data_IF_936775610840
#
_entry.id   IF_936775610840
#
_cell.length_a   1.000
_cell.length_b   1.000
_cell.length_c   1.000
_cell.angle_alpha   90.00
_cell.angle_beta   90.00
_cell.angle_gamma   90.00
#
_symmetry.space_group_name_H-M   'P 1'
#
loop_
_entity.id
_entity.type
_entity.pdbx_description
1 polymer ?
#
# COMPACT_ATOMS: atom_id res chain seq x y z
N UNK A 1 7.38 2.09 19.46
CA UNK A 1 5.88 2.08 19.33
C UNK A 1 5.63 0.25 20.21
N UNK A 2 4.62 0.81 21.40
CA UNK A 2 4.40 -0.36 21.93
C UNK A 2 2.73 -1.60 21.16
N UNK A 3 3.07 -2.30 21.40
CA UNK A 3 1.95 -3.63 20.53
C UNK A 3 0.77 -3.18 20.56
N UNK A 4 0.15 -2.57 21.42
CA UNK A 4 -1.11 -2.64 21.56
C UNK A 4 -0.82 -1.00 20.61
N UNK A 5 -0.58 -0.15 20.67
CA UNK A 5 -0.49 0.84 20.03
C UNK A 5 -0.20 0.79 18.34
N UNK A 6 0.75 -0.40 18.17
CA UNK A 6 1.24 -0.06 16.92
C UNK A 6 -0.11 -1.42 15.85
N UNK A 7 -0.35 -1.70 16.92
CA UNK A 7 -2.09 -2.77 16.23
C UNK A 7 -3.49 -1.85 15.46
N UNK A 8 -3.24 -0.24 16.91
CA UNK A 8 -4.09 0.33 16.46
C UNK A 8 -4.23 1.09 15.10
N UNK A 9 -2.59 1.36 14.95
CA UNK A 9 -1.97 2.41 13.92
C UNK A 9 -2.59 1.77 12.63
N UNK A 10 -2.28 0.34 12.95
CA UNK A 10 -2.56 -0.73 11.75
C UNK A 10 -3.72 -0.90 11.27
N UNK A 11 -4.50 -1.12 12.46
CA UNK A 11 -6.31 -0.91 11.78
C UNK A 11 -6.41 0.58 11.50
N UNK A 12 -6.04 1.40 11.72
CA UNK A 12 -6.31 2.93 10.96
C UNK A 12 -5.87 3.14 9.79
N UNK A 13 -4.14 2.55 9.23
CA UNK A 13 -4.00 2.31 8.32
C UNK A 13 -4.49 1.62 7.41
N UNK A 14 -5.47 0.30 7.97
CA UNK A 14 -6.49 -0.27 6.83
C UNK A 14 -7.42 -0.40 6.71
N UNK A 15 -8.10 0.96 7.47
CA UNK A 15 -9.10 1.62 7.23
C UNK A 15 -9.08 2.49 6.58
N UNK A 16 -8.00 3.26 6.47
CA UNK A 16 -7.79 4.32 5.13
C UNK A 16 -7.54 3.83 4.29
N UNK A 17 -6.86 2.90 3.88
CA UNK A 17 -6.81 2.06 2.44
C UNK A 17 -8.13 1.96 2.02
N UNK A 18 -8.67 1.15 3.35
CA UNK A 18 -10.35 0.45 2.72
C UNK A 18 -11.32 1.37 2.33
N UNK A 19 -11.10 2.59 2.67
CA UNK A 19 -11.97 3.69 2.88
C UNK A 19 -11.58 4.36 1.06
N UNK A 20 -10.55 4.45 0.93
CA UNK A 20 -9.80 4.48 -0.17
C UNK A 20 -10.24 3.63 -1.42
N UNK A 21 -10.42 2.04 -1.11
CA UNK A 21 -10.58 0.92 -2.02
C UNK A 21 -12.15 1.04 -2.44
N UNK A 22 -12.64 1.72 -0.84
CA UNK A 22 -14.22 1.88 -1.60
C UNK A 22 -14.74 3.02 -2.12
N UNK A 23 -14.04 3.77 -1.97
CA UNK A 23 -14.37 5.11 -3.21
C UNK A 23 -13.78 4.73 -4.86
N UNK A 24 -12.76 3.86 -4.84
CA UNK A 24 -12.17 3.20 -6.35
C UNK A 24 -13.45 2.21 -6.49
N UNK A 25 -14.13 1.71 -5.83
CA UNK A 25 -14.82 0.52 -6.35
C UNK A 25 -16.58 1.36 -6.75
N UNK A 26 -16.51 2.35 -6.24
CA UNK A 26 -17.91 2.95 -6.45
C UNK A 26 -17.58 3.71 -7.69
N UNK A 27 -16.77 4.89 -7.98
CA UNK A 27 -16.61 5.59 -9.45
C UNK A 27 -16.26 4.40 -10.18
N UNK A 28 -15.73 2.97 -10.24
CA UNK A 28 -15.29 2.03 -11.54
C UNK A 28 -17.26 1.56 -11.66
N UNK A 29 -17.82 1.22 -10.85
CA UNK A 29 -19.04 0.67 -11.09
C UNK A 29 -19.77 2.02 -11.75
N UNK A 30 -19.46 2.90 -11.60
CA UNK A 30 -20.26 4.61 -12.86
C UNK A 30 -19.66 4.21 -13.97
N UNK A 31 -18.50 3.41 -14.58
CA UNK A 31 -17.97 3.33 -16.02
C UNK A 31 -18.77 2.39 -17.09
N UNK A 32 -18.69 2.50 -18.12
CA UNK A 32 -19.32 1.51 -19.24
C UNK A 32 -18.19 0.39 -18.81
N UNK A 33 -19.16 -0.66 -19.19
CA UNK A 33 -18.91 -1.86 -19.23
C UNK A 33 -17.54 -2.33 -19.51
N UNK A 34 -17.38 -1.98 -21.10
CA UNK A 34 -15.78 -1.78 -21.46
C UNK A 34 -14.42 -1.02 -20.59
N UNK A 35 -14.88 -0.15 -20.36
CA UNK A 35 -14.04 0.23 -19.23
C UNK A 35 -13.91 -0.33 -18.15
N UNK A 36 -14.56 -1.13 -17.89
CA UNK A 36 -14.65 -1.52 -16.23
C UNK A 36 -13.60 -3.02 -16.78
N UNK A 37 -14.06 -3.88 -17.84
CA UNK A 37 -13.45 -4.78 -18.34
C UNK A 37 -11.79 -4.69 -18.30
N UNK A 38 -11.20 -3.55 -19.39
CA UNK A 38 -10.33 -2.87 -19.42
C UNK A 38 -9.85 -2.95 -18.00
N UNK A 39 -10.55 -1.97 -16.98
CA UNK A 39 -9.64 -1.75 -15.72
C UNK A 39 -9.70 -3.11 -15.06
N UNK A 40 -10.21 -4.44 -14.79
CA UNK A 40 -10.37 -5.61 -14.22
C UNK A 40 -9.10 -6.06 -12.87
N UNK A 41 -7.64 -6.08 -14.23
CA UNK A 41 -6.14 -6.59 -13.61
C UNK A 41 -6.05 -4.89 -12.46
N UNK A 42 -6.49 -3.81 -12.21
CA UNK A 42 -6.26 -2.61 -11.92
C UNK A 42 -6.98 -2.80 -10.29
N UNK A 43 -8.19 -3.35 -10.39
CA UNK A 43 -9.52 -4.04 -9.39
C UNK A 43 -8.47 -5.27 -8.52
N UNK A 44 -8.01 -5.92 -9.39
CA UNK A 44 -7.27 -6.95 -8.62
C UNK A 44 -6.28 -6.56 -7.64
N UNK A 45 -5.13 -6.05 -8.32
CA UNK A 45 -4.14 -5.38 -7.32
C UNK A 45 -4.66 -4.52 -6.10
N UNK A 46 -5.58 -3.55 -6.32
CA UNK A 46 -6.08 -3.12 -5.08
C UNK A 46 -6.65 -4.08 -4.48
N UNK A 47 -7.43 -4.82 -4.78
CA UNK A 47 -8.01 -5.78 -3.97
C UNK A 47 -6.75 -6.32 -3.26
N UNK A 48 -6.10 -6.73 -3.52
CA UNK A 48 -4.70 -7.55 -2.51
C UNK A 48 -4.09 -6.51 -2.07
N UNK A 49 -4.08 -5.90 -2.34
CA UNK A 49 -3.49 -4.71 -1.13
C UNK A 49 -4.35 -4.46 0.43
N UNK A 50 -5.52 -4.35 -0.32
CA UNK A 50 -6.55 -4.29 1.04
C UNK A 50 -6.68 -5.84 1.83
N UNK A 51 -6.27 -7.02 1.36
CA UNK A 51 -6.22 -8.02 2.00
C UNK A 51 -4.46 -8.14 2.41
N UNK A 52 -3.70 -7.73 1.84
CA UNK A 52 -2.58 -7.81 2.84
C UNK A 52 -2.42 -7.25 4.00
N UNK A 53 -3.33 -5.80 3.69
CA UNK A 53 -3.34 -4.51 4.95
C UNK A 53 -4.39 -5.53 5.80
N UNK A 54 -5.08 -5.98 5.67
CA UNK A 54 -5.76 -6.77 6.73
C UNK A 54 -5.03 -7.80 7.34
N UNK A 55 -4.23 -8.79 6.89
CA UNK A 55 -2.80 -9.46 7.51
C UNK A 55 -2.03 -8.94 7.77
N UNK A 56 -1.53 -7.59 7.81
CA UNK A 56 -0.88 -6.68 8.91
C UNK A 56 -1.08 -6.44 10.35
N UNK A 57 -2.21 -6.22 10.06
CA UNK A 57 -3.25 -5.40 11.20
C UNK A 57 -2.79 -7.02 12.46
N UNK A 58 -2.84 -7.95 12.03
CA UNK A 58 -2.81 -9.41 13.16
C UNK A 58 -0.98 -9.25 14.36
N UNK A 59 -0.27 -8.30 13.50
CA UNK A 59 0.74 -8.44 14.07
C UNK A 59 1.76 -9.94 14.12
N UNK A 60 1.25 -10.33 12.75
CA UNK A 60 2.32 -11.74 13.03
C UNK A 60 3.78 -11.60 12.73
N UNK A 61 4.86 -11.17 14.06
CA UNK A 61 6.10 -11.24 13.90
C UNK A 61 7.12 -12.32 13.47
N UNK A 62 6.55 -13.44 12.86
CA UNK A 62 7.30 -13.85 12.68
C UNK A 62 7.53 -14.70 10.76
N UNK A 63 6.76 -13.45 10.01
CA UNK A 63 6.83 -13.99 8.47
C UNK A 63 6.41 -12.84 7.63
N UNK A 64 6.61 -12.99 6.59
CA UNK A 64 6.31 -11.42 5.72
C UNK A 64 5.23 -10.75 5.68
N UNK A 65 4.30 -10.54 6.94
CA UNK A 65 3.18 -9.60 7.02
C UNK A 65 3.97 -9.04 7.89
N UNK A 66 4.59 -8.31 8.22
CA UNK A 66 5.25 -7.33 9.22
C UNK A 66 6.12 -6.18 8.79
N UNK A 67 5.43 -5.20 8.77
CA UNK A 67 5.64 -3.91 8.88
C UNK A 67 6.55 -3.07 10.15
N UNK A 68 7.66 -2.38 9.46
CA UNK A 68 8.26 -1.19 10.65
C UNK A 68 7.32 -0.08 11.36
N UNK A 69 7.82 0.44 12.44
CA UNK A 69 7.18 1.82 12.53
C UNK A 69 7.52 2.54 11.76
N UNK A 70 8.56 2.86 11.13
CA UNK A 70 8.86 3.64 10.08
C UNK A 70 8.26 3.96 8.87
N UNK A 71 7.69 2.49 8.53
CA UNK A 71 7.19 2.09 6.98
C UNK A 71 5.68 2.59 7.46
N UNK A 72 5.58 2.43 8.71
CA UNK A 72 3.65 2.16 9.23
C UNK A 72 3.11 4.15 8.88
N UNK A 73 4.70 4.81 9.34
CA UNK A 73 4.55 5.84 9.53
C UNK A 73 4.29 7.10 8.26
N UNK A 74 5.25 6.25 6.91
CA UNK A 74 5.44 6.70 5.96
C UNK A 74 3.88 6.69 5.01
N UNK A 75 3.44 5.26 5.12
CA UNK A 75 2.27 5.38 4.67
C UNK A 75 0.99 6.22 5.19
N UNK A 76 0.96 6.48 6.28
CA UNK A 76 0.14 6.70 6.79
C UNK A 76 0.21 8.35 6.57
N UNK A 77 1.15 9.02 6.28
CA UNK A 77 1.44 10.42 5.52
C UNK A 77 1.11 10.59 4.44
N UNK A 78 1.03 9.55 3.32
CA UNK A 78 0.14 9.71 2.70
C UNK A 78 -1.47 10.34 2.61
N UNK A 79 -1.60 11.09 1.26
CA UNK A 79 -3.32 11.14 1.25
C UNK A 79 -3.69 9.89 0.59
N UNK A 80 -3.29 9.44 -0.01
CA UNK A 80 -3.94 8.13 -0.82
C UNK A 80 -2.74 6.56 -0.98
N UNK A 81 -2.83 6.43 0.20
CA UNK A 81 -1.96 5.14 0.12
C UNK A 81 -2.11 3.83 -0.60
N UNK A 82 -3.09 3.57 -1.04
CA UNK A 82 -3.72 2.65 -1.68
C UNK A 82 -3.07 3.22 -3.20
N UNK A 83 -3.13 4.31 -3.78
CA UNK A 83 -2.70 4.67 -5.00
C UNK A 83 -1.41 4.48 -5.15
N UNK A 84 -0.52 5.41 -4.24
CA UNK A 84 0.50 5.58 -3.58
C UNK A 84 1.52 3.63 -3.73
N UNK A 85 1.09 2.88 -3.11
CA UNK A 85 1.50 1.26 -3.28
C UNK A 85 0.85 0.69 -4.18
N UNK A 86 -0.54 0.82 -5.21
CA UNK A 86 -0.60 0.71 -6.75
C UNK A 86 0.38 1.07 -7.65
N UNK A 87 1.02 2.57 -7.57
CA UNK A 87 2.44 2.77 -8.25
C UNK A 87 3.77 2.03 -8.42
N UNK A 88 3.92 1.35 -7.07
CA UNK A 88 4.61 0.33 -7.66
C UNK A 88 4.96 -0.80 -7.94
N UNK A 89 3.25 -1.56 -8.53
CA UNK A 89 3.43 -2.22 -9.64
C UNK A 89 4.01 -1.80 -10.90
N UNK A 90 4.45 -2.45 -11.72
CA UNK A 90 4.18 -2.44 -12.91
C UNK A 90 3.22 -3.74 -13.78
N UNK A 91 1.83 -3.41 -13.98
CA UNK A 91 0.70 -3.97 -14.46
C UNK A 91 1.09 -4.97 -15.38
N UNK A 92 1.97 -4.61 -16.73
CA UNK A 92 2.60 -5.47 -17.40
C UNK A 92 3.04 -7.06 -17.49
N UNK A 93 4.36 -7.21 -16.13
CA UNK A 93 4.98 -7.99 -16.19
C UNK A 93 4.89 -8.58 -14.84
N UNK A 94 4.41 -7.89 -13.86
CA UNK A 94 3.95 -8.39 -12.48
C UNK A 94 2.73 -8.84 -12.58
N UNK A 95 1.56 -8.53 -13.86
CA UNK A 95 0.19 -9.12 -12.64
C UNK A 95 -0.30 -10.98 -12.43
N UNK A 96 0.99 -11.74 -12.89
CA UNK A 96 0.82 -13.16 -12.41
C UNK A 96 1.61 -13.08 -11.25
N UNK A 97 2.67 -12.41 -10.85
CA UNK A 97 2.81 -12.30 -9.25
C UNK A 97 1.81 -11.81 -8.37
N UNK A 98 0.91 -10.88 -8.77
CA UNK A 98 -0.16 -10.38 -7.78
C UNK A 98 -1.09 -12.01 -6.88
N UNK A 99 -0.97 -12.57 -8.07
CA UNK A 99 -1.66 -14.12 -7.53
C UNK A 99 -0.77 -14.75 -6.38
N UNK A 100 0.01 -14.83 -6.35
CA UNK A 100 1.45 -15.16 -5.38
C UNK A 100 1.35 -14.54 -3.50
N UNK A 101 0.95 -12.74 -3.87
CA UNK A 101 1.02 -12.29 -2.72
C UNK A 101 2.37 -11.29 -2.30
N UNK A 102 3.52 -12.20 -2.91
CA UNK A 102 5.06 -11.48 -2.49
C UNK A 102 5.03 -9.80 -2.93
N UNK A 103 4.51 -9.87 -4.18
CA UNK A 103 4.86 -8.47 -5.14
C UNK A 103 3.75 -7.29 -4.31
N UNK A 104 2.66 -7.90 -3.50
CA UNK A 104 2.06 -6.86 -2.89
C UNK A 104 2.93 -6.43 -1.78
N UNK A 105 3.33 -7.15 -1.12
CA UNK A 105 4.33 -6.80 0.03
C UNK A 105 5.65 -6.38 0.05
N UNK A 106 5.73 -6.56 -1.48
CA UNK A 106 7.33 -5.81 -1.94
C UNK A 106 7.11 -4.59 -2.03
N UNK A 107 5.50 -3.98 -3.09
CA UNK A 107 5.01 -2.82 -3.15
C UNK A 107 4.96 -1.95 -1.83
N UNK A 108 4.55 -2.44 -1.01
CA UNK A 108 4.26 -1.94 0.26
C UNK A 108 5.52 -1.37 0.71
N UNK A 109 7.22 -2.26 0.87
CA UNK A 109 8.04 -1.80 1.23
C UNK A 109 8.73 -1.04 0.54
N UNK A 110 9.03 -0.91 -0.66
CA UNK A 110 9.08 -0.20 -2.16
C UNK A 110 8.42 1.12 -1.63
N UNK A 111 7.43 1.50 -1.99
CA UNK A 111 6.91 2.61 -1.66
C UNK A 111 7.65 3.44 -0.31
N UNK A 112 7.41 2.80 0.92
CA UNK A 112 7.54 3.68 1.63
C UNK A 112 9.59 3.86 1.58
N UNK A 113 10.21 3.02 1.51
CA UNK A 113 11.76 3.07 0.91
C UNK A 113 12.32 3.88 0.69
N UNK A 114 11.26 4.02 -0.78
CA UNK A 114 11.55 5.14 -2.01
C UNK A 114 11.16 6.64 -0.89
N UNK A 115 10.57 6.59 -0.69
CA UNK A 115 9.96 7.94 0.78
C UNK A 115 11.05 8.35 1.32
N UNK A 116 11.30 7.46 2.02
CA UNK A 116 12.24 7.51 3.27
C UNK A 116 13.84 8.10 2.53
N UNK A 117 13.99 7.36 1.13
CA UNK A 117 15.50 7.86 0.55
C UNK A 117 15.31 9.66 0.31
N UNK A 118 13.85 9.40 -0.71
CA UNK A 118 14.01 10.90 -0.76
C UNK A 118 14.27 11.90 0.42
N UNK A 119 13.60 11.67 1.75
CA UNK A 119 13.60 12.61 2.27
C UNK A 119 14.57 12.94 3.29
N UNK A 120 15.72 11.58 3.61
CA UNK A 120 16.80 11.69 3.36
C UNK A 120 17.96 12.43 2.57
N UNK A 121 17.79 12.69 1.37
CA UNK A 121 18.72 12.95 0.21
C UNK A 121 17.84 14.55 0.03
N UNK A 122 17.05 15.08 0.73
CA UNK A 122 16.42 16.46 0.73
C UNK A 122 17.12 16.98 2.05
N UNK A 123 17.44 15.97 3.09
CA UNK A 123 17.83 16.63 4.22
C UNK A 123 19.70 16.88 4.46
N UNK A 124 19.65 16.04 3.33
CA UNK A 124 20.93 16.18 3.48
C UNK A 124 21.30 17.33 2.46
N UNK A 125 20.65 17.38 1.39
CA UNK A 125 21.11 18.52 0.61
C UNK A 125 20.55 20.19 1.29
N UNK A 126 19.95 20.21 2.55
CA UNK A 126 19.92 20.89 2.78
C UNK A 126 20.66 21.15 4.33
N UNK A 127 21.87 20.20 4.59
CA UNK A 127 22.97 20.47 5.22
C UNK A 127 24.11 20.70 4.79
N UNK A 128 24.04 21.01 3.49
CA UNK A 128 24.87 21.27 3.04
C UNK A 128 25.02 22.83 1.99
N UNK A 129 24.40 23.32 2.82
CA UNK A 129 23.92 25.16 2.19
C UNK A 129 24.51 25.71 3.31
#
# INVERSE_FOLDING_TARGET
MVRNEKKAILKLLYKRLRNEFETYQHWLMGQPKKEILRLAPDYLVRKAIIEAAKRYTKLDLTGKHYLFDDQISVLLRSKTPLESICGEFSLNSDYCRLVFGDSIENAFESYANDVQRREFLAAKMEGNN
#
